data_IF_557442300599
#
_entry.id   IF_557442300599
#
_cell.length_a   1.000
_cell.length_b   1.000
_cell.length_c   1.000
_cell.angle_alpha   90.00
_cell.angle_beta   90.00
_cell.angle_gamma   90.00
#
_symmetry.space_group_name_H-M   'P 1'
#
loop_
_entity.id
_entity.type
_entity.pdbx_description
1 polymer ?
#
# COMPACT_ATOMS: atom_id res chain seq x y z
N UNK A 1 -6.33 -1.79 -16.53
CA UNK A 1 -4.95 -2.66 -16.36
C UNK A 1 -4.42 -2.06 -18.16
N UNK A 2 -2.68 -2.22 -17.04
CA UNK A 2 -2.26 -1.71 -18.64
C UNK A 2 -1.27 -3.33 -19.06
N UNK A 3 -1.04 -3.89 -20.26
CA UNK A 3 -0.32 -4.68 -20.29
C UNK A 3 1.08 -5.34 -20.31
N UNK A 4 1.35 -3.99 -20.12
CA UNK A 4 2.86 -3.99 -20.29
C UNK A 4 3.36 -3.45 -18.82
N UNK A 5 2.49 -3.67 -18.33
CA UNK A 5 3.12 -3.20 -16.99
C UNK A 5 3.23 -4.37 -16.01
N UNK A 6 4.00 -4.84 -14.92
CA UNK A 6 3.94 -5.83 -13.93
C UNK A 6 4.45 -5.16 -12.79
N UNK A 7 2.77 -5.27 -11.80
CA UNK A 7 3.11 -5.21 -10.12
C UNK A 7 3.68 -6.07 -9.44
N UNK A 8 5.10 -5.88 -8.99
CA UNK A 8 5.97 -6.49 -8.71
C UNK A 8 5.84 -6.41 -6.80
N UNK A 9 5.72 -4.84 -6.08
CA UNK A 9 5.54 -4.33 -5.07
C UNK A 9 4.66 -3.23 -4.52
N UNK A 10 4.12 -3.06 -3.84
CA UNK A 10 3.72 -2.01 -3.49
C UNK A 10 4.49 -1.45 -2.01
N UNK A 11 4.56 -0.03 -1.86
CA UNK A 11 5.18 0.21 -0.77
C UNK A 11 4.01 1.72 -0.68
N UNK A 12 4.18 1.94 0.64
CA UNK A 12 3.84 2.95 1.57
C UNK A 12 4.47 3.52 2.64
N UNK A 13 4.18 4.79 2.69
CA UNK A 13 4.71 6.02 3.44
C UNK A 13 3.94 6.74 4.01
N UNK A 14 4.29 7.34 5.28
CA UNK A 14 2.89 8.78 5.93
C UNK A 14 3.29 9.64 5.19
N UNK A 15 2.06 9.86 4.61
CA UNK A 15 1.80 11.31 3.74
C UNK A 15 0.58 11.94 3.81
N UNK A 16 -0.07 11.59 2.89
CA UNK A 16 -1.64 12.35 3.54
C UNK A 16 -2.48 11.13 4.59
N UNK A 17 -2.61 10.70 4.72
CA UNK A 17 -2.34 9.72 6.06
C UNK A 17 -1.37 9.63 6.52
N UNK A 18 -1.98 8.55 7.71
CA UNK A 18 -0.54 7.68 8.59
C UNK A 18 0.14 6.64 7.75
N UNK A 19 1.04 5.87 7.61
CA UNK A 19 1.65 4.63 7.32
C UNK A 19 0.69 3.18 7.66
N UNK A 20 0.17 3.68 8.59
CA UNK A 20 -0.71 2.73 9.09
C UNK A 20 -2.05 2.76 8.33
N UNK A 21 -2.91 3.59 8.27
CA UNK A 21 -3.96 4.02 7.10
C UNK A 21 -3.39 3.50 5.95
N UNK A 22 -2.30 4.53 5.41
CA UNK A 22 -1.95 4.27 3.75
C UNK A 22 -1.97 2.49 3.53
N UNK A 23 -1.31 1.77 4.68
CA UNK A 23 -0.89 0.45 4.31
C UNK A 23 -2.13 -0.31 4.14
N UNK A 24 -3.13 0.19 5.41
CA UNK A 24 -4.70 -0.62 5.24
C UNK A 24 -5.23 0.17 3.62
N UNK A 25 -4.75 0.78 3.24
CA UNK A 25 -5.91 1.19 2.17
C UNK A 25 -5.08 0.33 0.40
N UNK A 26 -3.76 0.39 0.86
CA UNK A 26 -3.62 -0.99 -0.01
C UNK A 26 -4.16 -1.89 -0.11
N UNK A 27 -4.55 -2.69 1.36
CA UNK A 27 -5.05 -4.02 1.55
C UNK A 27 -6.87 -3.91 1.09
N UNK A 28 -7.22 -2.71 1.73
CA UNK A 28 -8.16 -2.33 0.79
C UNK A 28 -8.56 -2.71 -0.40
N UNK A 29 -7.78 -2.14 -1.66
CA UNK A 29 -7.91 -1.67 -2.74
C UNK A 29 -7.63 -3.41 -3.56
N UNK A 30 -6.07 -4.10 -2.69
CA UNK A 30 -6.54 -5.49 -3.36
C UNK A 30 -7.17 -6.39 -3.10
N UNK A 31 -8.02 -6.03 -2.20
CA UNK A 31 -9.21 -7.14 -2.22
C UNK A 31 -10.28 -6.86 -3.36
N UNK A 32 -10.46 -5.55 -3.60
CA UNK A 32 -11.71 -5.16 -4.63
C UNK A 32 -11.24 -5.98 -5.81
N UNK A 33 -9.88 -6.12 -6.16
CA UNK A 33 -8.66 -6.60 -7.28
C UNK A 33 -8.82 -8.39 -7.54
N UNK A 34 -9.16 -8.24 -5.94
CA UNK A 34 -8.67 -9.62 -5.81
C UNK A 34 -9.82 -10.95 -6.77
N UNK A 35 -10.62 -10.79 -7.13
CA UNK A 35 -11.37 -11.18 -8.78
C UNK A 35 -10.38 -11.97 -9.60
N UNK A 36 -9.19 -10.92 -9.99
CA UNK A 36 -8.12 -11.26 -10.98
C UNK A 36 -6.90 -11.71 -10.08
N UNK A 37 -7.06 -13.24 -9.85
CA UNK A 37 -6.44 -14.04 -9.23
C UNK A 37 -4.45 -14.21 -9.25
N UNK A 38 -3.77 -12.66 -10.63
CA UNK A 38 -3.25 -13.08 -10.99
C UNK A 38 -2.06 -11.85 -10.55
N UNK A 39 -2.70 -11.20 -9.62
CA UNK A 39 -1.95 -9.99 -9.07
C UNK A 39 -1.44 -9.85 -7.27
N UNK A 40 -0.76 -10.32 -7.04
CA UNK A 40 -0.08 -10.45 -5.46
C UNK A 40 1.09 -9.61 -5.75
N UNK A 41 1.11 -8.59 -5.29
CA UNK A 41 2.91 -8.19 -5.32
C UNK A 41 3.05 -7.78 -3.47
N UNK A 42 4.20 -7.89 -3.58
CA UNK A 42 4.73 -7.89 -2.26
C UNK A 42 4.50 -6.24 -1.63
N UNK A 43 3.67 -6.27 -0.37
CA UNK A 43 3.62 -5.33 0.69
C UNK A 43 4.75 -4.67 1.27
N UNK A 44 5.00 -4.20 1.05
CA UNK A 44 6.02 -2.75 1.63
C UNK A 44 5.49 -1.51 2.77
N UNK A 45 5.52 -1.87 4.30
CA UNK A 45 4.86 -0.60 5.26
C UNK A 45 6.58 0.32 5.47
N UNK A 46 6.48 1.22 4.98
CA UNK A 46 7.52 2.08 4.86
C UNK A 46 7.74 3.62 6.07
N UNK A 47 8.05 4.29 6.14
CA UNK A 47 8.18 5.64 7.18
C UNK A 47 7.26 5.68 7.96
N UNK A 48 6.98 5.84 9.08
CA UNK A 48 5.82 6.68 9.88
C UNK A 48 5.84 8.57 10.02
N UNK A 49 6.96 8.68 9.13
CA UNK A 49 7.03 10.29 9.40
C UNK A 49 8.34 10.76 8.59
N UNK A 50 8.61 11.87 8.26
CA UNK A 50 9.55 12.62 7.45
C UNK A 50 11.03 12.69 8.21
N UNK A 51 11.86 12.55 7.08
CA UNK A 51 12.98 12.06 7.75
C UNK A 51 13.49 13.50 8.82
N UNK A 52 13.25 14.75 8.83
CA UNK A 52 13.02 15.64 9.70
C UNK A 52 12.14 17.09 9.75
N UNK A 53 11.42 17.27 8.82
CA UNK A 53 10.07 18.12 9.62
C UNK A 53 8.98 17.58 10.23
N UNK A 54 7.98 18.04 11.06
CA UNK A 54 7.05 17.22 11.22
C UNK A 54 6.27 17.02 10.28
N UNK A 55 5.40 15.70 10.63
CA UNK A 55 4.16 14.77 10.19
C UNK A 55 2.73 15.49 10.33
N UNK A 56 2.34 16.08 9.14
CA UNK A 56 0.98 16.36 8.77
C UNK A 56 0.06 15.51 7.67
N UNK A 57 -0.36 15.09 8.20
CA UNK A 57 -2.01 14.54 7.08
C UNK A 57 -2.49 15.68 6.33
N UNK A 58 -3.03 15.30 5.44
CA UNK A 58 -3.63 15.82 4.31
C UNK A 58 -5.71 15.40 3.89
N UNK A 59 -5.87 15.12 5.47
CA UNK A 59 -7.17 14.28 5.71
C UNK A 59 -8.49 15.05 5.17
N UNK A 60 -7.95 16.69 5.21
CA UNK A 60 -9.19 17.51 4.62
C UNK A 60 -9.34 17.86 2.72
N UNK A 61 -8.40 17.22 2.33
CA UNK A 61 -8.23 16.52 0.93
C UNK A 61 -8.66 15.60 0.71
N UNK A 62 -8.39 14.36 1.24
CA UNK A 62 -8.20 12.84 1.17
C UNK A 62 -9.19 12.09 1.72
N UNK A 63 -10.13 12.85 2.50
CA UNK A 63 -11.10 12.19 4.05
C UNK A 63 -10.34 11.68 5.19
N UNK A 64 -10.31 11.36 5.82
CA UNK A 64 -10.01 11.04 7.21
C UNK A 64 -9.57 9.81 7.66
N UNK A 65 -9.94 8.83 6.01
CA UNK A 65 -9.41 7.56 5.87
C UNK A 65 -8.07 7.68 4.69
N UNK A 66 -7.90 9.01 4.27
CA UNK A 66 -6.91 9.15 3.17
C UNK A 66 -6.92 8.43 1.94
N UNK A 67 -8.49 8.46 1.91
CA UNK A 67 -9.12 7.29 0.45
C UNK A 67 -10.66 8.12 0.47
N UNK A 68 -11.04 9.22 0.34
CA UNK A 68 -12.02 10.04 0.46
C UNK A 68 -13.36 9.53 1.11
N UNK A 69 -12.98 9.26 2.14
CA UNK A 69 -14.10 8.67 3.40
C UNK A 69 -15.31 7.58 2.91
N UNK A 70 -14.10 6.71 2.09
CA UNK A 70 -14.96 5.10 1.44
C UNK A 70 -15.15 4.13 1.73
N UNK A 71 -14.68 4.24 3.60
CA UNK A 71 -14.69 2.74 4.12
C UNK A 71 -15.99 1.73 4.49
N UNK A 72 -17.51 2.43 3.86
CA UNK A 72 -18.47 1.57 3.50
C UNK A 72 -18.13 0.81 2.25
N UNK A 73 -17.20 1.20 1.20
CA UNK A 73 -17.11 0.33 -0.05
C UNK A 73 -16.64 -0.83 0.58
N UNK A 74 -16.10 -1.34 1.61
CA UNK A 74 -15.28 -2.32 2.34
C UNK A 74 -15.20 -3.14 3.08
N UNK A 75 -17.03 -2.93 3.59
CA UNK A 75 -17.44 -3.64 4.74
C UNK A 75 -17.72 -5.39 3.89
N UNK A 76 -17.11 -6.23 4.74
CA UNK A 76 -17.34 -7.60 4.81
C UNK A 76 -15.94 -8.05 3.71
N UNK A 77 -14.85 -7.21 3.59
CA UNK A 77 -13.87 -7.83 2.68
C UNK A 77 -12.78 -8.08 3.41
N UNK A 78 -11.77 -8.93 3.04
CA UNK A 78 -10.94 -10.21 3.98
C UNK A 78 -9.61 -9.36 3.46
N UNK A 79 -8.69 -8.75 4.26
CA UNK A 79 -7.63 -8.71 4.31
C UNK A 79 -6.56 -8.99 4.69
N UNK A 80 -6.77 -10.16 6.11
CA UNK A 80 -6.12 -10.84 6.54
C UNK A 80 -5.28 -11.38 5.92
N UNK A 81 -5.15 -12.20 4.52
CA UNK A 81 -4.25 -12.82 3.79
C UNK A 81 -3.71 -12.43 3.26
N UNK A 82 -3.33 -10.59 2.79
CA UNK A 82 -2.21 -9.62 2.54
C UNK A 82 -1.47 -9.27 4.07
N UNK A 83 -2.20 -9.25 4.91
CA UNK A 83 -1.61 -8.86 6.29
C UNK A 83 -0.21 -9.51 6.88
N UNK A 84 0.00 -10.77 6.72
CA UNK A 84 0.87 -11.84 7.49
C UNK A 84 1.93 -11.28 6.40
N UNK A 85 2.24 -10.58 5.21
CA UNK A 85 2.81 -10.83 3.86
C UNK A 85 3.60 -9.03 4.30
N UNK A 86 3.14 -8.39 5.16
CA UNK A 86 3.88 -7.12 4.98
C UNK A 86 4.89 -6.77 5.82
N UNK A 87 5.77 -6.58 4.75
CA UNK A 87 7.39 -6.35 5.35
C UNK A 87 7.89 -5.01 5.37
N UNK A 88 9.26 -4.51 5.83
CA UNK A 88 9.50 -3.05 5.92
C UNK A 88 9.85 -2.64 4.47
N UNK A 89 9.18 -1.60 3.93
CA UNK A 89 9.51 -0.87 2.47
C UNK A 89 10.74 -1.05 2.08
N UNK A 90 11.33 -0.44 3.00
CA UNK A 90 12.98 -0.23 2.84
C UNK A 90 13.79 -1.48 1.78
N UNK A 91 13.85 -2.60 2.52
CA UNK A 91 13.98 -3.91 2.45
C UNK A 91 13.35 -4.44 1.59
N UNK A 92 12.27 -4.39 1.66
CA UNK A 92 11.32 -4.69 -0.17
C UNK A 92 11.87 -3.97 -0.98
N UNK A 93 12.47 -2.76 -1.27
CA UNK A 93 12.97 -1.85 -2.24
C UNK A 93 13.99 -2.36 -2.45
N UNK A 94 14.79 -2.74 -1.56
CA UNK A 94 16.32 -3.29 -1.73
C UNK A 94 16.26 -4.29 -2.73
N UNK A 95 15.19 -5.58 -1.89
CA UNK A 95 15.34 -7.08 -2.10
C UNK A 95 14.99 -6.70 -3.72
N UNK A 96 13.80 -6.11 -4.08
CA UNK A 96 13.26 -6.24 -5.22
C UNK A 96 14.17 -5.61 -6.47
N UNK A 97 14.65 -4.59 -6.26
CA UNK A 97 15.76 -4.52 -7.42
C UNK A 97 16.71 -4.91 -7.21
N UNK A 98 17.43 -5.77 -6.29
CA UNK A 98 18.63 -6.65 -6.27
C UNK A 98 18.06 -7.84 -7.02
N UNK A 99 17.02 -8.82 -6.78
CA UNK A 99 16.62 -9.77 -7.35
C UNK A 99 15.38 -9.23 -8.94
N UNK A 100 15.69 -8.10 -9.23
CA UNK A 100 15.33 -7.79 -10.38
C UNK A 100 16.18 -8.35 -11.86
N UNK A 101 15.39 -8.82 -12.61
CA UNK A 101 16.39 -9.59 -14.14
C UNK A 101 16.80 -7.93 -14.24
N UNK A 102 17.96 -8.03 -15.07
CA UNK A 102 18.23 -6.49 -15.30
C UNK A 102 17.36 -6.08 -17.06
N UNK A 103 17.12 -4.61 -16.92
CA UNK A 103 16.28 -4.23 -18.25
C UNK A 103 17.10 -4.53 -19.55
#
# INVERSE_FOLDING_TARGET
>A
KTPNIQLTAISTVAGNATVEQTTENVLKILSLLDEEKDVEPAIGMGAPKPLKRAFKTAERYHGHDGLGNTGDLFEGAIFEKFRDRIQPAVDLIVDTLLHSKSL
#
